data_IF_791411392296
#
_entry.id   IF_791411392296
#
_cell.length_a   1.000
_cell.length_b   1.000
_cell.length_c   1.000
_cell.angle_alpha   90.00
_cell.angle_beta   90.00
_cell.angle_gamma   90.00
#
_symmetry.space_group_name_H-M   'P 1'
#
loop_
_entity.id
_entity.type
_entity.pdbx_description
1 polymer ?
#
# COMPACT_ATOMS: atom_id res chain seq x y z
N UNK A 1 -10.12 11.84 6.12
CA UNK A 1 -8.66 11.64 6.38
C UNK A 1 -8.34 13.24 6.44
N UNK A 2 -7.37 13.67 7.78
CA UNK A 2 -7.33 15.27 7.56
C UNK A 2 -5.74 15.45 6.55
N UNK A 3 -5.88 16.81 6.73
CA UNK A 3 -4.81 17.47 5.93
C UNK A 3 -3.12 16.95 5.98
N UNK A 4 -3.36 16.78 7.66
CA UNK A 4 -1.73 15.79 7.74
C UNK A 4 -1.22 14.55 7.26
N UNK A 5 -2.79 13.73 7.23
CA UNK A 5 -2.96 12.41 6.60
C UNK A 5 -2.52 12.09 5.17
N UNK A 6 -3.01 13.39 4.37
CA UNK A 6 -2.83 13.55 2.98
C UNK A 6 -1.26 13.72 2.45
N UNK A 7 -0.83 15.05 3.42
CA UNK A 7 0.48 14.79 2.96
C UNK A 7 1.60 13.93 3.22
N UNK A 8 1.39 12.84 4.48
CA UNK A 8 2.06 11.59 4.39
C UNK A 8 2.08 10.86 3.55
N UNK A 9 0.58 10.54 3.50
CA UNK A 9 0.23 9.36 2.37
C UNK A 9 0.84 9.64 0.59
N UNK A 10 1.12 10.76 0.58
CA UNK A 10 1.61 11.54 -0.82
C UNK A 10 3.27 11.34 -0.74
N UNK A 11 3.97 10.92 0.47
CA UNK A 11 5.31 10.84 0.45
C UNK A 11 5.43 9.12 0.46
N UNK A 12 4.80 8.92 1.14
CA UNK A 12 4.55 6.79 0.97
C UNK A 12 4.19 6.70 -0.28
N UNK A 13 3.28 6.65 -0.93
CA UNK A 13 2.78 6.78 -2.08
C UNK A 13 3.85 6.81 -3.02
N UNK A 14 4.61 7.46 -3.81
CA UNK A 14 5.88 7.71 -4.43
C UNK A 14 6.90 7.06 -3.71
N UNK A 15 7.22 6.62 -2.94
CA UNK A 15 8.01 5.67 -2.68
C UNK A 15 7.89 4.43 -3.39
N UNK A 16 6.63 3.70 -2.52
CA UNK A 16 6.20 2.91 -2.97
C UNK A 16 6.27 2.48 -4.11
N UNK A 17 5.31 3.07 -5.16
CA UNK A 17 5.36 3.40 -6.58
C UNK A 17 6.42 3.25 -6.95
N UNK A 18 7.49 4.28 -6.72
CA UNK A 18 9.05 4.45 -7.56
C UNK A 18 9.62 2.80 -7.39
N UNK A 19 9.82 2.27 -5.90
CA UNK A 19 10.20 0.69 -5.72
C UNK A 19 8.95 -0.49 -6.92
N UNK A 20 8.01 -0.50 -7.06
CA UNK A 20 7.75 -1.47 -7.52
C UNK A 20 7.46 -1.21 -8.76
N UNK A 21 7.99 0.13 -9.65
CA UNK A 21 8.09 0.18 -10.95
C UNK A 21 9.28 -0.51 -11.64
N UNK A 22 9.99 -0.68 -10.65
CA UNK A 22 10.86 -1.79 -10.81
C UNK A 22 11.33 -3.17 -10.54
N UNK A 23 10.11 -3.34 -10.13
CA UNK A 23 10.07 -4.59 -10.11
C UNK A 23 9.05 -5.59 -11.42
N UNK A 24 10.15 -6.33 -11.78
CA UNK A 24 9.87 -7.04 -13.30
C UNK A 24 8.90 -8.14 -13.06
N UNK A 25 8.16 -8.69 -13.29
CA UNK A 25 7.02 -9.71 -13.17
C UNK A 25 6.35 -9.69 -11.45
N UNK A 26 5.61 -8.70 -10.88
CA UNK A 26 5.14 -8.34 -9.25
C UNK A 26 4.23 -9.50 -9.40
N UNK A 27 4.98 -10.77 -8.99
CA UNK A 27 4.35 -11.73 -8.03
C UNK A 27 4.16 -11.46 -6.78
N UNK A 28 3.38 -12.10 -5.68
CA UNK A 28 3.10 -11.66 -4.26
C UNK A 28 4.55 -11.35 -3.68
N UNK A 29 5.55 -12.70 -4.04
CA UNK A 29 6.23 -13.10 -3.08
C UNK A 29 7.86 -11.77 -3.77
N UNK A 30 7.58 -10.88 -4.59
CA UNK A 30 8.44 -10.04 -5.07
C UNK A 30 7.92 -8.79 -4.35
N UNK A 31 7.01 -8.55 -4.37
CA UNK A 31 6.03 -7.23 -3.87
C UNK A 31 5.78 -6.92 -2.50
N UNK A 32 5.99 -8.50 -1.82
CA UNK A 32 6.21 -8.50 -0.41
C UNK A 32 7.57 -8.08 -0.21
N UNK A 33 8.66 -8.83 -0.60
CA UNK A 33 9.98 -9.06 -0.44
C UNK A 33 10.30 -6.97 -0.70
N UNK A 34 10.00 -6.29 -1.65
CA UNK A 34 10.07 -4.77 -1.76
C UNK A 34 9.26 -4.13 -0.77
N UNK A 35 8.27 -4.35 -0.46
CA UNK A 35 7.50 -3.90 0.93
C UNK A 35 8.36 -3.62 2.08
N UNK A 36 8.60 -5.19 2.35
CA UNK A 36 9.86 -5.44 3.63
C UNK A 36 11.21 -4.47 3.34
N UNK A 37 11.56 -4.96 1.98
CA UNK A 37 12.77 -3.64 2.20
C UNK A 37 12.65 -2.14 2.20
N UNK A 38 11.33 -1.61 2.00
CA UNK A 38 11.15 -0.58 2.23
C UNK A 38 10.84 -0.31 4.07
N UNK A 39 10.82 -1.28 4.47
CA UNK A 39 10.41 -1.00 5.85
C UNK A 39 9.37 -0.79 6.41
N UNK A 40 8.09 -1.69 5.97
CA UNK A 40 6.67 -2.06 5.66
C UNK A 40 6.93 -3.50 6.55
N UNK A 41 6.88 -4.27 7.73
CA UNK A 41 6.70 -4.90 8.15
C UNK A 41 5.71 -5.88 7.87
N UNK A 42 5.56 -7.43 7.86
CA UNK A 42 4.64 -8.42 7.52
C UNK A 42 3.34 -8.32 7.82
N UNK A 43 3.43 -7.73 8.99
CA UNK A 43 2.36 -7.49 9.73
C UNK A 43 1.19 -6.05 9.36
N UNK A 44 2.54 -5.10 8.53
CA UNK A 44 1.76 -4.09 7.86
C UNK A 44 1.13 -4.54 6.13
N UNK A 45 1.25 -5.68 5.93
CA UNK A 45 1.60 -5.96 4.22
C UNK A 45 -0.02 -7.05 4.07
N UNK A 46 -1.19 -6.33 3.84
CA UNK A 46 -2.39 -6.94 4.18
C UNK A 46 -2.62 -7.24 2.56
N UNK A 47 -3.66 -8.48 2.56
CA UNK A 47 -4.55 -8.82 0.88
C UNK A 47 -3.66 -8.77 -0.13
N UNK A 48 -2.71 -9.42 0.10
CA UNK A 48 -1.72 -9.38 -1.23
C UNK A 48 -1.95 -10.91 -2.24
N UNK A 49 -2.66 -10.32 -3.22
CA UNK A 49 -3.15 -10.76 -4.04
C UNK A 49 -2.63 -10.69 -5.18
N UNK A 50 -2.70 -12.07 -6.53
CA UNK A 50 -2.12 -11.79 -7.71
C UNK A 50 -3.43 -12.08 -8.72
N UNK A 51 -3.41 -11.45 -9.56
CA UNK A 51 -4.61 -11.07 -10.88
C UNK A 51 -3.87 -11.39 -11.97
N UNK A 52 -3.64 -12.11 -12.31
CA UNK A 52 -2.94 -12.24 -13.81
C UNK A 52 -1.20 -11.64 -13.32
N UNK A 53 -0.75 -10.81 -14.25
CA UNK A 53 0.69 -10.10 -14.43
C UNK A 53 0.64 -9.05 -12.83
N UNK A 54 -0.59 -8.70 -12.69
CA UNK A 54 -0.49 -7.63 -11.25
C UNK A 54 -0.43 -8.23 -9.66
N UNK A 55 -0.77 -7.61 -9.23
CA UNK A 55 -0.39 -7.62 -7.42
C UNK A 55 -1.49 -6.66 -6.84
N UNK A 56 -2.17 -6.67 -6.13
CA UNK A 56 -3.33 -6.36 -5.89
C UNK A 56 -2.59 -6.04 -4.21
N UNK A 57 -2.56 -5.21 -3.38
CA UNK A 57 -2.06 -5.28 -2.00
C UNK A 57 -2.70 -4.17 -1.02
N UNK A 58 -2.69 -4.07 0.05
CA UNK A 58 -3.10 -3.20 1.04
C UNK A 58 -1.69 -2.78 2.31
N UNK A 59 -1.32 -1.45 2.31
CA UNK A 59 -0.62 -1.03 3.11
C UNK A 59 -1.26 -0.63 4.49
N UNK A 60 -0.87 -0.79 5.53
CA UNK A 60 -1.66 -0.40 6.84
C UNK A 60 -0.99 0.70 7.79
N UNK A 61 -0.84 1.83 7.49
CA UNK A 61 -0.18 3.26 8.12
C UNK A 61 -0.40 3.81 9.30
N UNK A 62 -1.58 2.51 9.57
CA UNK A 62 -2.17 3.42 11.46
C UNK A 62 -1.02 3.13 11.99
N UNK A 63 -0.45 5.02 12.55
CA UNK A 63 0.61 5.13 13.77
C UNK A 63 -0.56 6.08 14.97
N UNK A 64 -0.72 5.68 15.76
CA UNK A 64 -1.18 6.75 17.00
C UNK A 64 -2.65 7.11 16.87
N UNK A 65 -3.19 5.60 16.61
CA UNK A 65 -4.81 6.18 16.34
C UNK A 65 -5.47 6.32 14.96
N UNK A 66 -4.32 6.09 14.23
CA UNK A 66 -4.66 6.91 13.24
C UNK A 66 -5.23 6.21 12.05
N UNK A 67 -6.15 6.23 11.07
CA UNK A 67 -6.59 5.58 9.83
C UNK A 67 -6.02 5.27 8.45
N UNK A 68 -4.77 5.68 8.53
CA UNK A 68 -4.23 6.20 7.27
C UNK A 68 -4.01 4.69 6.60
N UNK A 69 -4.27 3.96 5.24
CA UNK A 69 -3.60 2.75 4.50
C UNK A 69 -3.28 3.41 3.15
N UNK A 70 -2.45 2.76 2.34
CA UNK A 70 -2.43 3.08 0.81
C UNK A 70 -3.19 1.30 -0.01
N UNK A 71 -4.08 1.67 -0.57
CA UNK A 71 -4.32 0.58 -1.69
C UNK A 71 -3.41 0.65 -2.70
N UNK A 72 -2.85 -0.53 -2.66
CA UNK A 72 -1.37 -0.65 -4.30
C UNK A 72 -2.00 -1.53 -5.78
N UNK A 73 -1.73 -1.48 -6.46
CA UNK A 73 -1.57 -1.97 -7.50
C UNK A 73 0.04 -2.44 -8.10
N UNK A 74 1.15 -3.68 -7.96
CA UNK A 74 1.66 -3.13 -8.33
C UNK A 74 1.64 -4.45 -9.65
N UNK A 75 2.36 -3.45 -10.94
CA UNK A 75 2.34 -3.94 -12.18
C UNK A 75 3.12 -3.79 -13.18
N UNK A 76 4.50 -3.41 -12.25
CA UNK A 76 6.12 -3.18 -13.53
C UNK A 76 5.42 -1.46 -13.34
N UNK A 77 6.01 -1.33 -14.45
CA UNK A 77 6.34 0.46 -15.04
C UNK A 77 4.69 1.36 -14.57
N UNK A 78 3.39 0.48 -14.72
CA UNK A 78 1.80 1.02 -14.31
C UNK A 78 1.55 1.00 -12.68
N UNK A 79 2.68 0.82 -12.28
CA UNK A 79 2.52 0.56 -10.70
C UNK A 79 1.76 1.96 -9.77
N UNK A 80 0.58 1.55 -9.59
CA UNK A 80 0.02 2.77 -8.91
C UNK A 80 -0.31 2.38 -7.13
N UNK A 81 -0.52 3.25 -6.86
CA UNK A 81 -0.70 3.69 -4.59
C UNK A 81 -1.72 4.64 -4.59
N UNK A 82 -2.92 4.07 -4.44
CA UNK A 82 -3.56 5.66 -3.54
C UNK A 82 -4.44 5.39 -2.26
N UNK A 83 -4.55 6.28 -1.40
CA UNK A 83 -4.87 6.63 -0.07
C UNK A 83 -5.78 5.99 0.05
N UNK A 84 -6.39 5.21 1.54
CA UNK A 84 -7.57 4.79 1.93
C UNK A 84 -7.12 4.78 3.31
N UNK A 85 -8.76 4.33 3.72
CA UNK A 85 -9.15 4.77 5.31
C UNK A 85 -9.29 3.47 5.64
N UNK A 86 -8.95 2.92 6.61
CA UNK A 86 -9.16 1.92 7.47
C UNK A 86 -9.95 2.17 8.86
N UNK A 87 -10.12 1.12 9.35
CA UNK A 87 -10.78 1.06 11.07
C UNK A 87 -9.44 1.49 12.11
N UNK A 88 -9.73 2.24 12.79
CA UNK A 88 -8.87 2.96 13.81
C UNK A 88 -8.05 1.71 14.66
N UNK A 89 -8.55 0.68 14.52
CA UNK A 89 -8.47 -0.06 16.30
C UNK A 89 -9.20 -1.38 15.90
N UNK A 90 -8.09 -2.18 16.22
CA UNK A 90 -8.73 -3.76 15.92
C UNK A 90 -8.31 -4.70 14.28
N UNK A 91 -8.33 -5.39 13.99
CA UNK A 91 -7.92 -6.15 12.74
C UNK A 91 -8.35 -5.50 11.55
N UNK A 92 -7.27 -5.13 10.64
CA UNK A 92 -6.97 -4.38 9.18
C UNK A 92 -8.28 -4.73 8.83
N UNK A 93 -9.11 -3.49 8.10
CA UNK A 93 -10.65 -3.63 7.70
C UNK A 93 -10.34 -2.16 7.04
N UNK A 94 -10.42 -2.05 5.55
CA UNK A 94 -10.86 -0.81 5.15
C UNK A 94 -11.83 -0.47 4.98
N UNK A 95 -12.51 0.78 5.21
CA UNK A 95 -13.95 1.40 5.46
C UNK A 95 -14.14 2.56 3.79
N UNK A 96 -12.46 3.25 3.09
CA UNK A 96 -12.92 3.54 2.00
C UNK A 96 -11.73 3.31 0.94
N UNK A 97 -11.68 3.28 -0.10
CA UNK A 97 -10.94 3.77 -0.86
C UNK A 97 -10.96 5.20 -1.99
N UNK A 98 -10.15 5.89 -1.81
CA UNK A 98 -10.19 7.34 -3.04
C UNK A 98 -9.47 7.27 -4.41
N UNK A 99 -10.23 6.51 -5.11
CA UNK A 99 -9.75 6.57 -6.56
C UNK A 99 -10.03 7.76 -7.44
N UNK A 100 -9.06 8.18 -7.91
CA UNK A 100 -9.29 8.95 -9.06
C UNK A 100 -9.90 8.76 -10.46
#
# INVERSE_FOLDING_TARGET
MDDRDWCVSAHHEQRVIAALQKVADPTPVKVRKTLNGLGYPDERIHHLKQDGKKTRFHLDLREDGGRLCESGLAAGAVSDVVPCVAVAEGPFEVTSEVRP
#
